data_IF_253014754016
#
_entry.id   IF_253014754016
#
_cell.length_a   1.000
_cell.length_b   1.000
_cell.length_c   1.000
_cell.angle_alpha   90.00
_cell.angle_beta   90.00
_cell.angle_gamma   90.00
#
_symmetry.space_group_name_H-M   'P 1'
#
loop_
_entity.id
_entity.type
_entity.pdbx_description
1 polymer ?
#
# COMPACT_ATOMS: atom_id res chain seq x y z
N UNK A 1 -17.32 -4.41 5.27
CA UNK A 1 -16.00 -3.31 5.77
C UNK A 1 -16.66 -2.81 7.34
N UNK A 2 -16.18 -3.21 8.61
CA UNK A 2 -16.31 -2.85 9.71
C UNK A 2 -16.30 -1.14 9.92
N UNK A 3 -17.44 -0.62 10.65
CA UNK A 3 -17.49 0.45 10.48
C UNK A 3 -16.63 1.21 12.13
N UNK A 4 -15.54 2.14 11.78
CA UNK A 4 -14.51 2.62 13.07
C UNK A 4 -14.87 3.43 13.00
N UNK A 5 -14.62 4.10 14.47
CA UNK A 5 -14.57 5.30 14.51
C UNK A 5 -12.87 6.09 14.12
N UNK A 6 -12.77 7.43 14.51
CA UNK A 6 -11.57 7.68 14.31
C UNK A 6 -9.97 7.54 15.03
N UNK A 7 -10.76 6.55 15.78
CA UNK A 7 -8.78 6.10 16.03
C UNK A 7 -9.12 4.61 15.84
N UNK A 8 -9.63 4.14 15.38
CA UNK A 8 -10.12 2.94 14.28
C UNK A 8 -10.48 1.55 15.40
N UNK A 9 -11.11 2.28 16.78
CA UNK A 9 -12.26 0.91 17.36
C UNK A 9 -13.56 1.02 16.19
N UNK A 10 -14.19 -0.18 16.91
CA UNK A 10 -15.36 -0.72 16.60
C UNK A 10 -16.40 0.10 17.16
N UNK A 11 -17.33 0.28 16.77
CA UNK A 11 -18.38 1.41 17.18
C UNK A 11 -18.95 1.26 18.45
N UNK A 12 -19.18 -0.08 18.17
CA UNK A 12 -20.14 -1.32 19.16
C UNK A 12 -19.41 -1.85 20.78
N UNK A 13 -17.86 -2.31 19.68
CA UNK A 13 -17.03 -2.70 20.77
C UNK A 13 -15.43 -1.73 21.28
N UNK A 14 -15.58 -0.88 22.49
CA UNK A 14 -14.17 -0.38 22.68
C UNK A 14 -12.73 -0.95 22.18
N UNK A 15 -12.62 -2.38 22.83
CA UNK A 15 -11.56 -2.98 23.08
C UNK A 15 -11.48 -3.37 21.45
N UNK A 16 -11.59 -4.06 20.81
CA UNK A 16 -12.04 -4.33 19.49
C UNK A 16 -11.25 -3.16 18.51
N UNK A 17 -10.20 -3.31 17.63
CA UNK A 17 -9.94 -2.46 16.57
C UNK A 17 -9.75 -3.37 15.09
N UNK A 18 -10.08 -2.67 13.96
CA UNK A 18 -9.84 -3.09 12.98
C UNK A 18 -9.08 -1.66 12.03
N UNK A 19 -8.67 -2.00 10.61
CA UNK A 19 -7.44 -0.93 9.92
C UNK A 19 -7.51 -1.38 8.58
N UNK A 20 -7.01 -0.90 7.81
CA UNK A 20 -6.79 -1.08 6.16
C UNK A 20 -8.00 -1.52 5.74
N UNK A 21 -8.22 -2.60 4.85
CA UNK A 21 -9.09 -2.91 3.91
C UNK A 21 -10.45 -3.12 4.69
N UNK A 22 -10.33 -3.90 5.53
CA UNK A 22 -11.40 -4.03 6.42
C UNK A 22 -11.81 -3.53 6.97
N UNK A 23 -11.60 -2.24 7.00
CA UNK A 23 -12.16 -0.99 8.21
C UNK A 23 -13.20 0.06 7.42
N UNK A 24 -13.74 0.49 7.93
CA UNK A 24 -14.88 1.82 7.17
C UNK A 24 -15.07 2.71 8.17
N UNK A 25 -13.43 3.59 8.36
CA UNK A 25 -13.53 4.62 8.92
C UNK A 25 -14.07 6.09 8.20
N UNK A 26 -15.08 6.72 8.57
CA UNK A 26 -16.14 7.64 7.87
C UNK A 26 -15.64 8.88 8.35
N UNK A 27 -15.03 9.97 7.49
CA UNK A 27 -14.89 11.30 8.25
C UNK A 27 -15.37 12.58 7.11
N UNK A 28 -15.18 13.89 6.98
CA UNK A 28 -15.43 14.88 6.25
C UNK A 28 -14.84 14.41 4.75
N UNK A 29 -13.48 14.40 4.67
CA UNK A 29 -12.75 14.01 3.73
C UNK A 29 -13.06 13.03 3.00
N UNK A 30 -13.30 11.99 3.91
CA UNK A 30 -13.70 10.24 3.04
C UNK A 30 -15.15 10.11 3.73
N UNK A 31 -15.86 10.87 3.04
CA UNK A 31 -17.27 10.37 3.51
C UNK A 31 -18.20 8.62 3.01
N UNK A 32 -16.93 8.00 2.45
CA UNK A 32 -16.99 6.33 1.68
C UNK A 32 -16.12 5.84 2.40
N UNK A 33 -15.20 6.31 3.45
CA UNK A 33 -14.03 5.52 3.70
C UNK A 33 -12.71 5.98 2.97
N UNK A 34 -11.94 5.48 3.82
CA UNK A 34 -10.68 5.89 2.93
C UNK A 34 -10.15 4.80 1.79
N UNK A 35 -9.26 5.21 1.03
CA UNK A 35 -8.74 4.63 -0.36
C UNK A 35 -8.51 2.68 0.23
N UNK A 36 -9.21 1.95 -0.11
CA UNK A 36 -8.25 0.23 -0.27
C UNK A 36 -7.13 0.22 -0.84
N UNK A 37 -5.97 1.02 -0.50
CA UNK A 37 -4.76 0.51 -0.89
C UNK A 37 -3.38 0.54 0.13
N UNK A 38 -2.74 0.33 0.47
CA UNK A 38 -1.82 -0.05 1.29
C UNK A 38 -1.47 1.46 2.04
N UNK A 39 -1.23 2.46 1.55
CA UNK A 39 -0.54 3.29 2.30
C UNK A 39 -1.39 4.01 3.52
N UNK A 40 -3.39 4.55 2.87
CA UNK A 40 -3.73 4.06 4.23
C UNK A 40 -3.65 2.94 5.79
N UNK A 41 -3.92 1.79 5.20
CA UNK A 41 -3.23 0.86 5.91
C UNK A 41 -2.31 0.69 6.82
N UNK A 42 -0.99 1.52 6.24
CA UNK A 42 0.26 1.83 6.95
C UNK A 42 0.29 2.43 7.57
N UNK A 43 -0.44 3.78 7.75
CA UNK A 43 -0.67 4.83 8.36
C UNK A 43 -1.98 4.51 9.02
N UNK A 44 -2.99 4.14 9.24
CA UNK A 44 -3.37 3.37 10.29
C UNK A 44 -2.75 2.70 11.57
N UNK A 45 -1.97 1.53 10.78
CA UNK A 45 -1.21 0.50 11.70
C UNK A 45 -0.27 1.89 12.75
N UNK A 46 0.28 2.81 12.09
CA UNK A 46 1.36 3.36 13.01
C UNK A 46 0.49 4.31 13.36
N UNK A 47 -0.69 4.90 13.46
CA UNK A 47 -1.42 5.48 14.54
C UNK A 47 -1.73 4.59 15.70
N UNK A 48 -2.58 3.68 14.98
CA UNK A 48 -3.26 2.44 16.32
C UNK A 48 -2.12 1.74 17.28
N UNK A 49 -0.54 2.01 16.67
CA UNK A 49 0.46 1.51 17.89
C UNK A 49 1.10 2.65 18.47
N UNK A 50 0.72 3.96 18.04
CA UNK A 50 0.59 5.14 19.28
C UNK A 50 -0.01 4.98 19.81
N UNK A 51 -1.34 4.48 19.46
CA UNK A 51 -2.65 4.99 20.09
C UNK A 51 -2.39 3.88 21.40
N UNK A 52 -2.36 2.76 21.10
CA UNK A 52 -2.42 1.23 22.24
C UNK A 52 -1.42 1.86 23.12
N UNK A 53 -0.10 2.32 22.73
CA UNK A 53 0.65 3.36 23.79
C UNK A 53 0.75 3.99 24.82
N UNK A 54 -0.59 5.02 24.11
CA UNK A 54 -1.25 6.39 24.77
C UNK A 54 -2.06 5.56 25.66
N UNK A 55 -2.96 4.49 25.38
CA UNK A 55 -3.72 4.29 26.20
C UNK A 55 -3.00 3.57 27.30
N UNK A 56 -2.30 2.51 27.30
CA UNK A 56 -1.26 2.13 28.05
C UNK A 56 -0.88 3.01 29.22
N UNK A 57 -0.51 3.90 28.91
CA UNK A 57 0.14 5.13 29.73
C UNK A 57 -1.17 6.05 30.31
N UNK A 58 -2.29 5.81 29.65
CA UNK A 58 -3.18 6.51 30.39
C UNK A 58 -3.44 7.84 29.82
N UNK A 59 -3.07 8.21 28.51
CA UNK A 59 -2.75 9.38 27.87
C UNK A 59 -4.16 9.51 26.55
N UNK A 60 -4.56 10.25 26.26
CA UNK A 60 -5.81 10.65 25.23
C UNK A 60 -5.38 10.59 24.00
N UNK A 61 -6.35 9.38 22.87
CA UNK A 61 -5.72 9.05 22.14
C UNK A 61 -5.98 9.94 21.13
N UNK A 62 -4.82 9.51 19.99
CA UNK A 62 -4.85 10.82 18.29
C UNK A 62 -5.97 9.93 17.78
N UNK A 63 -6.61 10.97 16.95
CA UNK A 63 -7.42 10.59 16.03
C UNK A 63 -6.52 10.46 14.66
N UNK A 64 -6.84 9.33 13.70
CA UNK A 64 -6.22 8.86 12.60
C UNK A 64 -6.37 10.40 11.42
N UNK A 65 -5.36 10.71 10.67
CA UNK A 65 -5.62 11.69 9.69
C UNK A 65 -5.14 11.04 8.60
N UNK A 66 -5.70 10.24 7.21
CA UNK A 66 -4.95 10.28 6.12
C UNK A 66 -4.15 11.42 5.34
N UNK A 67 -3.12 10.89 5.46
CA UNK A 67 -2.11 11.95 4.62
C UNK A 67 -2.15 11.34 3.04
N UNK A 68 -2.69 11.53 2.20
CA UNK A 68 -2.52 11.19 0.81
C UNK A 68 -1.06 11.96 0.25
N UNK A 69 0.02 10.86 -0.17
CA UNK A 69 0.66 10.49 -0.76
C UNK A 69 0.92 10.51 -2.00
N UNK A 70 -0.19 10.80 -2.36
CA UNK A 70 -0.04 10.58 -4.11
C UNK A 70 -0.42 9.03 -4.17
N UNK A 71 -0.64 9.04 -6.02
CA UNK A 71 -0.97 7.92 -6.63
C UNK A 71 0.70 7.70 -7.75
N UNK A 72 0.85 6.54 -7.43
CA UNK A 72 1.41 6.10 -9.14
C UNK A 72 0.95 4.67 -9.96
N UNK A 73 1.07 4.92 -11.27
CA UNK A 73 0.48 2.98 -11.93
C UNK A 73 1.04 3.37 -12.65
N UNK A 74 2.16 1.96 -13.62
CA UNK A 74 2.64 1.63 -14.96
C UNK A 74 1.32 1.49 -15.87
N UNK A 75 1.54 2.00 -17.34
CA UNK A 75 0.20 1.92 -17.83
C UNK A 75 0.99 1.15 -19.05
N UNK A 76 2.27 0.81 -19.20
CA UNK A 76 3.06 0.07 -20.52
C UNK A 76 4.81 -0.11 -20.12
N UNK A 77 5.19 -0.26 -21.07
CA UNK A 77 6.15 -0.95 -20.83
C UNK A 77 7.28 0.61 -20.99
N UNK A 78 8.33 0.87 -19.59
CA UNK A 78 9.10 2.23 -19.31
C UNK A 78 7.84 3.41 -19.16
N UNK A 79 6.81 2.64 -18.58
CA UNK A 79 5.81 4.08 -19.08
C UNK A 79 4.98 3.87 -17.54
N UNK A 80 5.06 4.66 -17.06
CA UNK A 80 4.39 5.08 -15.84
C UNK A 80 3.66 6.60 -15.71
N UNK A 81 2.45 6.44 -15.01
CA UNK A 81 2.16 8.33 -14.56
C UNK A 81 2.20 7.88 -12.74
N UNK A 82 2.39 9.60 -12.90
CA UNK A 82 2.68 9.94 -10.84
C UNK A 82 2.02 10.87 -11.10
N UNK A 83 0.95 10.88 -9.99
CA UNK A 83 0.12 12.00 -9.53
C UNK A 83 0.40 12.00 -8.02
N UNK A 84 0.81 13.50 -7.48
CA UNK A 84 1.39 13.55 -6.59
C UNK A 84 0.31 15.38 -6.34
N UNK A 85 0.12 15.69 -5.10
CA UNK A 85 -0.67 16.77 -4.94
C UNK A 85 -0.70 17.62 -6.00
N UNK A 86 0.61 18.29 -5.91
CA UNK A 86 0.87 19.38 -7.17
C UNK A 86 1.57 19.51 -8.34
N UNK A 87 2.13 17.96 -8.52
CA UNK A 87 3.04 17.53 -9.71
C UNK A 87 2.51 16.11 -10.16
N UNK A 88 2.14 16.32 -11.76
CA UNK A 88 1.67 15.14 -12.72
C UNK A 88 2.26 14.95 -13.62
N UNK A 89 2.85 13.80 -13.85
CA UNK A 89 3.43 13.74 -14.93
C UNK A 89 3.64 12.08 -15.60
N UNK A 90 4.12 11.59 -16.54
CA UNK A 90 4.20 10.39 -16.98
C UNK A 90 5.30 10.62 -18.43
N UNK A 91 5.28 8.86 -18.72
CA UNK A 91 6.21 8.53 -19.44
C UNK A 91 7.70 7.73 -18.81
N UNK A 92 8.36 8.09 -18.99
CA UNK A 92 9.77 7.33 -18.90
C UNK A 92 10.45 7.98 -17.56
N UNK A 93 10.08 9.13 -17.04
CA UNK A 93 10.68 9.72 -16.15
C UNK A 93 9.77 9.52 -14.85
N UNK A 94 8.05 9.26 -15.40
CA UNK A 94 7.39 8.78 -14.16
C UNK A 94 7.67 7.27 -13.92
N UNK A 95 8.22 6.61 -14.50
CA UNK A 95 8.61 5.08 -14.68
C UNK A 95 10.06 4.79 -13.97
N UNK A 96 11.11 5.62 -14.31
CA UNK A 96 11.73 5.80 -13.06
C UNK A 96 12.44 6.00 -11.79
N UNK A 97 11.12 6.94 -12.09
CA UNK A 97 10.97 7.67 -9.98
C UNK A 97 9.85 6.36 -9.33
N UNK A 98 8.71 5.20 -10.14
CA UNK A 98 8.11 4.92 -9.85
C UNK A 98 9.17 3.24 -9.24
N UNK A 99 9.92 2.88 -9.96
CA UNK A 99 11.05 1.96 -10.05
C UNK A 99 11.82 2.10 -8.69
N UNK A 100 12.37 3.55 -8.54
CA UNK A 100 12.95 4.10 -7.16
C UNK A 100 12.37 3.82 -6.23
N UNK A 101 10.79 4.61 -6.08
CA UNK A 101 10.23 4.45 -4.92
C UNK A 101 9.82 2.82 -4.51
N UNK A 102 9.34 1.84 -5.81
CA UNK A 102 9.31 0.50 -5.62
C UNK A 102 10.77 -0.29 -4.74
N UNK A 103 11.42 -0.32 -5.57
CA UNK A 103 12.96 -0.64 -5.01
C UNK A 103 12.88 -0.30 -3.50
N UNK A 104 13.06 0.93 -3.53
CA UNK A 104 13.20 1.47 -1.41
C UNK A 104 12.14 0.62 -0.66
N UNK A 105 11.27 0.83 -0.56
CA UNK A 105 9.98 0.02 -0.18
C UNK A 105 10.22 -1.63 -0.32
N UNK A 106 10.93 -1.94 -0.81
CA UNK A 106 10.98 -4.02 -0.55
C UNK A 106 12.01 -3.63 1.17
N UNK A 107 11.20 -4.23 2.01
CA UNK A 107 11.76 -4.15 3.02
C UNK A 107 12.30 -5.49 3.49
N UNK A 108 13.77 -5.63 4.08
CA UNK A 108 14.24 -6.84 4.52
C UNK A 108 15.40 -7.84 3.91
N UNK A 109 15.80 -7.08 2.68
CA UNK A 109 16.93 -7.95 1.96
C UNK A 109 18.10 -7.38 2.28
N UNK A 110 19.11 -7.85 2.47
CA UNK A 110 20.59 -7.41 2.22
C UNK A 110 20.74 -6.98 1.02
N UNK A 111 20.73 -8.17 -0.28
CA UNK A 111 20.68 -7.74 -1.69
C UNK A 111 19.58 -6.78 -2.47
N UNK A 112 19.11 -5.76 -1.76
CA UNK A 112 18.18 -5.02 -2.42
C UNK A 112 18.78 -4.96 -4.06
N UNK A 113 20.12 -4.72 -3.94
CA UNK A 113 20.53 -3.98 -5.57
C UNK A 113 20.72 -5.42 -6.13
N UNK A 114 20.81 -6.54 -5.79
CA UNK A 114 21.50 -7.74 -6.62
C UNK A 114 19.70 -8.59 -7.15
N UNK A 115 18.56 -8.05 -6.03
CA UNK A 115 17.09 -8.67 -6.48
C UNK A 115 17.00 -7.15 -7.56
N UNK A 116 17.41 -6.24 -7.72
CA UNK A 116 16.77 -5.68 -8.23
C UNK A 116 17.64 -5.83 -10.09
N UNK A 117 18.90 -5.73 -9.46
CA UNK A 117 20.03 -6.08 -10.94
C UNK A 117 19.19 -7.50 -11.98
N UNK A 118 18.97 -8.55 -10.72
CA UNK A 118 18.48 -9.93 -11.22
C UNK A 118 16.71 -9.79 -12.15
N UNK A 119 15.92 -8.96 -11.09
CA UNK A 119 14.69 -8.42 -12.13
C UNK A 119 14.89 -7.47 -13.08
N UNK A 120 15.82 -6.53 -12.94
CA UNK A 120 15.95 -5.49 -14.26
C UNK A 120 16.50 -6.10 -15.16
N UNK A 121 17.59 -7.58 -15.16
CA UNK A 121 18.03 -8.34 -16.88
C UNK A 121 16.84 -9.16 -16.72
N UNK A 122 16.17 -9.33 -15.68
CA UNK A 122 14.86 -10.39 -16.35
C UNK A 122 13.84 -9.82 -17.17
N UNK A 123 13.85 -8.17 -16.68
CA UNK A 123 12.59 -7.68 -17.43
C UNK A 123 13.19 -7.18 -19.15
N UNK A 124 14.22 -7.12 -19.25
CA UNK A 124 15.01 -6.94 -20.64
C UNK A 124 15.45 -7.97 -21.04
N UNK A 125 15.83 -9.12 -20.42
CA UNK A 125 16.44 -10.16 -21.02
C UNK A 125 14.73 -11.19 -21.05
N UNK A 126 13.82 -10.86 -21.00
CA UNK A 126 12.46 -11.56 -21.13
C UNK A 126 12.31 -13.43 -20.79
N UNK A 127 13.03 -13.34 -19.68
CA UNK A 127 13.01 -14.73 -19.17
C UNK A 127 10.95 -14.58 -18.14
N UNK A 128 10.17 -15.13 -19.05
CA UNK A 128 8.42 -15.11 -18.60
C UNK A 128 8.79 -16.06 -17.42
N UNK A 129 9.27 -16.14 -16.07
CA UNK A 129 9.19 -16.81 -15.09
C UNK A 129 7.47 -17.56 -14.99
N UNK A 130 6.72 -17.10 -16.12
CA UNK A 130 5.28 -17.66 -16.40
C UNK A 130 5.64 -19.16 -16.69
N UNK A 131 6.15 -20.06 -15.83
CA UNK A 131 5.69 -21.33 -15.57
C UNK A 131 4.27 -21.92 -15.40
N UNK A 132 3.86 -21.97 -17.03
CA UNK A 132 2.39 -22.11 -17.53
C UNK A 132 2.26 -23.68 -17.29
N UNK A 133 2.22 -24.55 -15.65
CA UNK A 133 1.62 -25.62 -15.47
C UNK A 133 0.00 -25.82 -16.16
N UNK A 134 0.39 -26.15 -17.22
CA UNK A 134 -0.92 -26.81 -18.10
C UNK A 134 -1.28 -28.16 -17.52
N UNK A 135 -2.10 -28.59 -17.11
CA UNK A 135 -2.08 -30.41 -16.81
C UNK A 135 -2.98 -30.71 -18.21
N UNK A 136 -2.50 -31.85 -18.69
CA UNK A 136 -3.38 -32.43 -19.58
C UNK A 136 -4.78 -32.83 -19.02
N UNK A 137 -5.44 -32.34 -19.93
CA UNK A 137 -6.94 -33.22 -19.18
C UNK A 137 -7.10 -34.28 -19.59
N UNK A 138 -7.23 -35.44 -18.99
CA UNK A 138 -7.68 -36.98 -19.29
C UNK A 138 -8.60 -36.88 -20.25
N UNK A 139 -8.66 -36.80 -21.21
CA UNK A 139 -10.09 -37.40 -22.05
C UNK A 139 -9.99 -39.03 -21.67
N UNK A 140 -11.51 -39.22 -21.25
CA UNK A 140 -12.28 -40.11 -21.14
C UNK A 140 -12.26 -41.36 -22.12
#
# INVERSE_FOLDING_TARGET
>A
RLKVDTYNRLSQYPNIFAIGDTALMISEEYPKGHPQVVQPAIQQACNLIRNLQRAETGLPLQPFIYQNKGSMATIGRNHAVVELKKLRFGGFPAWAVWLFIHLMSIVGVKNRLFIFVDWMWSYFTYDLSLRIIIKPLKRQ
#
